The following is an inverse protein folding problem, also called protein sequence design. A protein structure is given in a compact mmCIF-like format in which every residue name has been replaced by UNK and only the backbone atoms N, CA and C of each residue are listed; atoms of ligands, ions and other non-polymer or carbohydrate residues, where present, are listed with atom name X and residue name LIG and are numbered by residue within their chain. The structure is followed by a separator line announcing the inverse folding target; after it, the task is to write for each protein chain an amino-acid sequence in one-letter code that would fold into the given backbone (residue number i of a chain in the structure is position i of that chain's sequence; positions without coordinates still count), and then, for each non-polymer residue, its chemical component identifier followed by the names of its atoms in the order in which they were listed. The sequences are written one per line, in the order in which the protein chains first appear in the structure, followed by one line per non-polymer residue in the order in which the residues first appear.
data_IF_168213899022
#
_entry.id   IF_168213899022
#
_cell.length_a   1.000
_cell.length_b   1.000
_cell.length_c   1.000
_cell.angle_alpha   90.00
_cell.angle_beta   90.00
_cell.angle_gamma   90.00
#
_symmetry.space_group_name_H-M   'P 1'
#
loop_
_entity.id
_entity.type
_entity.pdbx_description
1 polymer ?
#
# COMPACT_ATOMS: atom_id res chain seq x y z
N UNK A 1 -3.10 11.62 0.16
CA UNK A 1 -2.17 10.33 -1.10
C UNK A 1 -2.05 9.23 -0.09
N UNK A 2 -2.51 8.02 -0.86
CA UNK A 2 -2.17 6.64 -0.32
C UNK A 2 -0.85 5.70 -0.41
N UNK A 3 0.10 5.44 -0.04
CA UNK A 3 1.24 4.57 0.01
C UNK A 3 0.73 3.06 0.67
N UNK A 4 0.83 2.43 -0.63
CA UNK A 4 0.61 0.62 0.22
C UNK A 4 2.22 0.05 -0.15
N UNK A 5 2.38 -0.56 0.81
CA UNK A 5 3.98 -1.25 0.79
C UNK A 5 3.50 -2.82 1.22
N UNK A 6 4.42 -3.64 0.35
CA UNK A 6 4.08 -5.21 0.48
C UNK A 6 5.48 -5.02 1.83
N UNK A 7 4.99 -6.08 2.78
CA UNK A 7 5.88 -6.21 3.80
C UNK A 7 6.84 -7.41 3.44
N UNK A 8 6.70 -8.04 2.85
CA UNK A 8 8.19 -9.16 2.17
C UNK A 8 8.36 -8.44 0.81
N UNK A 9 8.08 -7.27 0.60
CA UNK A 9 9.03 -6.51 -1.26
C UNK A 9 9.73 -6.86 -0.89
N UNK A 10 10.66 -7.71 -2.04
CA UNK A 10 11.96 -8.04 -2.48
C UNK A 10 12.70 -7.04 -3.18
N UNK A 11 12.14 -6.03 -4.01
CA UNK A 11 11.97 -5.17 -5.02
C UNK A 11 12.39 -3.59 -4.41
N UNK A 12 11.82 -3.62 -3.10
CA UNK A 12 11.63 -1.96 -2.54
C UNK A 12 11.52 -2.62 -1.35
N UNK A 13 12.45 -2.13 -0.23
CA UNK A 13 12.42 -2.69 1.01
C UNK A 13 11.64 -1.74 1.81
N UNK A 14 10.87 -2.79 2.90
CA UNK A 14 9.61 -2.00 3.64
C UNK A 14 10.64 -0.47 4.02
N UNK A 15 11.61 -0.28 4.73
CA UNK A 15 12.11 0.50 5.20
C UNK A 15 12.35 2.07 4.06
N UNK A 16 12.59 1.54 2.96
CA UNK A 16 12.39 2.67 1.84
C UNK A 16 11.26 3.30 1.74
N UNK A 17 10.17 2.43 1.19
CA UNK A 17 8.91 2.59 1.30
C UNK A 17 8.58 3.36 2.18
N UNK A 18 8.89 3.28 3.44
CA UNK A 18 8.23 3.85 4.38
C UNK A 18 8.66 5.30 4.55
N UNK A 19 10.27 5.47 4.14
CA UNK A 19 10.52 6.67 3.92
C UNK A 19 10.07 7.80 2.86
N UNK A 20 9.96 7.18 1.61
CA UNK A 20 9.34 7.71 0.69
C UNK A 20 7.85 8.30 1.00
N UNK A 21 7.02 7.19 1.31
CA UNK A 21 5.34 7.65 2.19
C UNK A 21 5.73 9.02 3.13
N UNK A 22 6.82 9.06 4.16
CA UNK A 22 6.79 10.09 5.09
C UNK A 22 7.19 11.60 4.23
N UNK A 23 8.56 11.52 3.07
CA UNK A 23 9.02 12.39 2.52
C UNK A 23 7.36 13.03 1.55
N UNK A 24 6.66 12.10 0.90
CA UNK A 24 5.28 12.84 0.72
C UNK A 24 4.03 13.09 1.59
N UNK A 25 4.24 12.72 2.78
CA UNK A 25 3.33 13.08 3.85
C UNK A 25 2.00 12.10 3.27
N UNK A 26 2.09 10.54 2.61
CA UNK A 26 1.22 9.75 2.41
C UNK A 26 1.05 8.98 3.35
N UNK A 27 -0.71 8.19 3.61
CA UNK A 27 -0.95 7.92 4.50
C UNK A 27 -0.36 6.90 4.19
N UNK A 28 0.74 5.67 4.95
CA UNK A 28 0.82 4.84 4.80
C UNK A 28 0.47 3.52 5.56
N UNK A 29 0.00 2.13 4.15
CA UNK A 29 -0.37 1.09 5.01
C UNK A 29 0.74 0.14 4.43
N UNK A 30 1.01 -1.05 5.03
CA UNK A 30 1.67 -2.37 5.10
C UNK A 30 0.47 -3.30 4.82
N UNK A 31 0.75 -4.28 3.86
CA UNK A 31 -0.10 -5.26 4.03
C UNK A 31 0.95 -6.53 3.81
N UNK A 32 0.74 -7.33 5.22
CA UNK A 32 1.99 -7.85 5.91
C UNK A 32 2.20 -9.15 4.93
N UNK A 33 3.45 -9.33 5.07
CA UNK A 33 3.62 -10.35 4.19
C UNK A 33 3.77 -10.86 2.85
N UNK A 34 3.41 -9.78 2.05
CA UNK A 34 2.99 -9.50 0.64
C UNK A 34 4.44 -8.69 0.02
N UNK A 35 4.31 -9.44 -1.21
CA UNK A 35 5.90 -9.03 -2.19
C UNK A 35 5.35 -7.61 -2.75
N UNK A 36 5.99 -7.21 -4.15
CA UNK A 36 5.76 -6.22 -4.85
C UNK A 36 4.83 -5.80 -5.49
N UNK A 37 4.51 -6.76 -6.33
CA UNK A 37 2.91 -6.20 -6.91
C UNK A 37 1.78 -7.15 -6.03
N UNK A 38 1.10 -5.78 -4.93
CA UNK A 38 -0.06 -6.14 -4.41
C UNK A 38 -1.32 -7.19 -4.72
N UNK A 39 -1.49 -6.36 -6.27
CA UNK A 39 -2.59 -6.57 -7.28
C UNK A 39 -2.38 -8.07 -7.25
N UNK A 40 -1.13 -8.84 -7.90
CA UNK A 40 -1.10 -9.86 -8.20
C UNK A 40 -0.80 -10.53 -6.75
N UNK A 41 -0.79 -10.79 -6.21
CA UNK A 41 -0.46 -10.97 -4.96
C UNK A 41 -2.26 -11.77 -3.99
N UNK A 42 -1.49 -12.85 -3.18
CA UNK A 42 -2.71 -13.44 -2.74
C UNK A 42 -3.97 -12.63 -1.59
N UNK A 43 -3.72 -11.89 -1.19
CA UNK A 43 -4.49 -10.25 -0.96
C UNK A 43 -4.66 -9.17 -1.76
N UNK A 44 -4.65 -9.45 -3.20
CA UNK A 44 -4.94 -8.24 -4.64
C UNK A 44 -6.62 -8.02 -3.64
N UNK A 45 -7.31 -8.92 -3.39
CA UNK A 45 -8.79 -8.54 -3.04
C UNK A 45 -8.83 -7.46 -2.19
N UNK A 46 -8.39 -7.76 -0.51
CA UNK A 46 -8.29 -6.98 0.12
C UNK A 46 -7.43 -5.79 0.22
N UNK A 47 -6.19 -5.90 -0.63
CA UNK A 47 -5.51 -4.45 -1.26
C UNK A 47 -6.78 -3.69 -2.16
N UNK A 48 -7.22 -3.93 -2.78
CA UNK A 48 -8.48 -3.03 -3.70
C UNK A 48 -9.54 -2.81 -3.12
N UNK A 49 -9.90 -3.65 -1.78
CA UNK A 49 -10.91 -2.87 -0.78
C UNK A 49 -10.53 -1.80 0.09
N UNK A 50 -9.11 -1.99 0.48
CA UNK A 50 -8.74 -0.87 0.95
C UNK A 50 -8.17 0.56 0.46
N UNK A 51 -8.19 0.13 -1.24
CA UNK A 51 -7.76 1.29 -1.74
C UNK A 51 -8.96 1.61 -1.80
N UNK A 52 -10.25 0.81 -2.48
CA UNK A 52 -11.54 1.70 -2.14
C UNK A 52 -12.45 2.19 -1.26
N UNK A 53 -12.17 1.69 0.29
CA UNK A 53 -12.27 2.37 1.47
C UNK A 53 -11.47 3.94 1.66
N UNK A 54 -10.53 4.04 0.87
CA UNK A 54 -9.58 5.11 1.15
C UNK A 54 -10.15 6.02 -0.02
N UNK A 55 -10.70 5.59 -1.06
CA UNK A 55 -10.98 6.56 -2.05
C UNK A 55 -12.59 7.28 -1.50
N UNK A 56 -13.28 6.32 -0.73
CA UNK A 56 -14.56 6.98 -0.36
C UNK A 56 -14.23 7.71 1.06
N UNK A 57 -13.52 7.67 1.43
CA UNK A 57 -13.19 8.46 2.89
C UNK A 57 -12.82 9.99 1.87
N UNK A 58 -11.97 9.83 0.77
CA UNK A 58 -11.86 11.10 0.71
C UNK A 58 -12.62 11.96 -0.41
N UNK A 59 -13.72 11.13 -0.64
CA UNK A 59 -15.24 11.54 -1.48
C UNK A 59 -15.06 11.26 -2.89
N UNK A 60 -14.00 10.63 -3.25
CA UNK A 60 -13.47 9.95 -4.38
C UNK A 60 -14.95 8.78 -4.97
N UNK A 61 -15.46 8.43 -5.66
CA UNK A 61 -16.45 7.80 -6.22
C UNK A 61 -16.47 7.37 -7.71
#
# INVERSE_FOLDING_TARGET
MLWLAGGADAVISEREQRRSAAHYGAEYIIVEREGHNLMMERSYRQTAQTIHDWLVEQGIK
#
